data_IF_284942224435
#
_entry.id   IF_284942224435
#
_cell.length_a   1.000
_cell.length_b   1.000
_cell.length_c   1.000
_cell.angle_alpha   90.00
_cell.angle_beta   90.00
_cell.angle_gamma   90.00
#
_symmetry.space_group_name_H-M   'P 1'
#
loop_
_entity.id
_entity.type
_entity.pdbx_description
1 polymer ?
#
# COMPACT_ATOMS: atom_id res chain seq x y z
N UNK A 1 -2.23 23.55 -1.88
CA UNK A 1 -3.34 22.31 -2.96
C UNK A 1 -2.39 21.24 -2.68
N UNK A 2 -3.32 20.07 -1.95
CA UNK A 2 -2.31 18.79 -1.58
C UNK A 2 -1.93 18.11 -3.33
N UNK A 3 -1.07 17.41 -3.09
CA UNK A 3 -0.48 16.85 -4.52
C UNK A 3 -0.89 15.69 -4.41
N UNK A 4 -1.97 15.40 -5.36
CA UNK A 4 -2.99 13.48 -5.33
C UNK A 4 -2.15 12.93 -6.24
N UNK A 5 -2.51 11.55 -6.27
CA UNK A 5 -2.13 10.86 -7.40
C UNK A 5 -2.79 9.52 -7.10
N UNK A 6 -3.22 8.60 -8.37
CA UNK A 6 -4.28 8.01 -8.54
C UNK A 6 -3.62 6.38 -9.80
N UNK A 7 -3.91 5.29 -9.69
CA UNK A 7 -3.20 4.05 -10.60
C UNK A 7 -4.30 2.91 -9.95
N UNK A 8 -4.27 1.97 -10.90
CA UNK A 8 -5.36 0.81 -10.65
C UNK A 8 -4.22 -0.58 -11.07
N UNK A 9 -4.15 -1.37 -10.35
CA UNK A 9 -3.68 -2.71 -11.05
C UNK A 9 -4.83 -4.01 -10.89
N UNK A 10 -4.87 -4.85 -11.64
CA UNK A 10 -5.87 -5.88 -11.60
C UNK A 10 -5.49 -7.02 -11.48
N UNK A 11 -6.05 -7.94 -11.08
CA UNK A 11 -5.57 -9.67 -11.21
C UNK A 11 -6.63 -10.49 -11.21
N UNK A 12 -6.57 -11.32 -11.57
CA UNK A 12 -7.67 -12.95 -11.91
C UNK A 12 -8.29 -13.42 -10.53
N UNK A 13 -7.51 -13.24 -8.97
CA UNK A 13 -8.36 -13.43 -7.90
C UNK A 13 -9.17 -13.01 -7.45
N UNK A 14 -10.54 -13.43 -6.87
CA UNK A 14 -11.39 -13.19 -6.28
C UNK A 14 -11.05 -12.15 -4.89
N UNK A 15 -11.78 -11.24 -5.15
CA UNK A 15 -11.53 -9.91 -3.81
C UNK A 15 -10.93 -10.58 -2.74
N UNK A 16 -11.98 -11.72 -2.21
CA UNK A 16 -11.71 -12.24 -0.87
C UNK A 16 -10.39 -13.04 -0.43
N UNK A 17 -9.80 -13.23 -1.57
CA UNK A 17 -8.20 -13.93 -1.73
C UNK A 17 -7.49 -13.14 -1.96
N UNK A 18 -7.71 -11.57 -2.54
CA UNK A 18 -6.64 -10.61 -3.20
C UNK A 18 -6.68 -10.07 -1.26
N UNK A 19 -7.42 -9.92 -0.88
CA UNK A 19 -7.77 -9.33 0.75
C UNK A 19 -7.18 -10.10 1.77
N UNK A 20 -7.31 -11.07 1.67
CA UNK A 20 -6.72 -12.12 2.49
C UNK A 20 -4.91 -12.30 1.84
N UNK A 21 -4.73 -12.26 0.62
CA UNK A 21 -3.01 -11.58 0.40
C UNK A 21 -2.81 -10.64 1.29
N UNK A 22 -3.19 -9.64 0.99
CA UNK A 22 -2.50 -8.24 0.88
C UNK A 22 -2.67 -8.26 2.37
N UNK A 23 -3.97 -8.29 3.52
CA UNK A 23 -3.96 -7.89 4.65
C UNK A 23 -2.65 -9.33 5.69
N UNK A 24 -2.23 -9.98 4.84
CA UNK A 24 -1.48 -11.04 6.36
C UNK A 24 0.16 -10.46 5.57
N UNK A 25 0.38 -9.56 6.20
CA UNK A 25 1.94 -8.84 5.65
C UNK A 25 3.20 -9.42 5.94
N UNK A 26 2.99 -11.10 6.23
CA UNK A 26 4.15 -12.18 6.02
C UNK A 26 4.33 -12.01 4.25
N UNK A 27 3.26 -12.14 3.40
CA UNK A 27 3.04 -12.08 1.74
C UNK A 27 4.18 -10.75 1.33
N UNK A 28 3.39 -9.51 2.30
CA UNK A 28 4.82 -8.62 1.21
C UNK A 28 6.45 -8.83 0.77
N UNK A 29 7.23 -9.50 1.78
CA UNK A 29 8.30 -9.82 1.46
C UNK A 29 8.66 -10.79 0.66
N UNK A 30 7.11 -11.75 -0.01
CA UNK A 30 7.38 -12.76 -1.26
C UNK A 30 6.89 -11.93 -2.54
N UNK A 31 6.51 -10.62 -2.50
CA UNK A 31 6.30 -10.33 -3.98
C UNK A 31 7.36 -8.81 -4.12
N UNK A 32 8.29 -8.17 -3.28
CA UNK A 32 8.57 -7.32 -3.31
C UNK A 32 9.39 -7.02 -1.89
N UNK A 33 11.13 -6.52 -2.17
CA UNK A 33 11.79 -5.91 -1.44
C UNK A 33 11.91 -4.24 -1.08
N UNK A 34 10.63 -3.90 -1.40
CA UNK A 34 10.42 -2.26 -0.76
C UNK A 34 10.32 -2.09 1.05
N UNK A 35 9.72 -3.22 1.48
CA UNK A 35 9.60 -2.91 2.83
C UNK A 35 9.75 -4.07 3.61
N UNK A 36 10.46 -4.25 4.93
CA UNK A 36 11.17 -4.92 5.60
C UNK A 36 10.79 -4.84 7.27
N UNK A 37 11.45 -5.44 7.80
CA UNK A 37 11.21 -6.03 9.52
C UNK A 37 10.11 -4.92 10.21
N UNK A 38 8.96 -5.55 9.31
CA UNK A 38 7.10 -4.97 9.69
C UNK A 38 6.38 -5.62 10.92
N UNK A 39 6.27 -4.65 11.59
CA UNK A 39 5.80 -5.44 13.43
C UNK A 39 4.54 -4.44 13.02
N UNK A 40 3.82 -4.88 13.94
CA UNK A 40 2.30 -3.74 14.77
C UNK A 40 2.69 -3.24 15.57
N UNK A 41 2.23 -1.97 16.13
CA UNK A 41 2.26 -1.48 17.26
C UNK A 41 0.51 -1.67 17.06
N UNK A 42 -0.18 -2.61 18.11
CA UNK A 42 -1.56 -2.43 18.21
C UNK A 42 -2.19 -3.59 17.72
N UNK A 43 -2.89 -4.17 17.54
CA UNK A 43 -3.51 -4.85 16.90
C UNK A 43 -4.33 -4.86 15.62
N UNK A 44 -3.58 -5.73 14.69
CA UNK A 44 -3.28 -5.84 13.36
C UNK A 44 -4.39 -5.35 12.93
N UNK A 45 -4.34 -4.20 11.82
CA UNK A 45 -5.46 -3.28 11.05
C UNK A 45 -6.19 -2.96 11.39
N UNK A 46 -6.35 -2.76 12.95
CA UNK A 46 -7.71 -1.98 13.80
C UNK A 46 -7.32 -0.23 13.33
N UNK A 47 -8.22 0.79 13.27
CA UNK A 47 -8.04 1.92 13.53
C UNK A 47 -7.29 2.53 14.52
N UNK A 48 -6.43 3.39 14.05
CA UNK A 48 -5.10 3.87 15.26
C UNK A 48 -4.21 3.03 15.32
N UNK A 49 -4.18 1.59 15.13
CA UNK A 49 -2.90 0.62 15.14
C UNK A 49 -2.07 1.10 13.87
N UNK A 50 -0.38 1.19 14.59
CA UNK A 50 0.67 1.69 13.22
C UNK A 50 0.99 0.30 12.53
N UNK A 51 1.51 -0.07 11.86
CA UNK A 51 2.23 -1.01 10.69
C UNK A 51 3.76 0.03 10.61
N UNK A 52 4.63 -1.10 11.67
CA UNK A 52 6.15 -0.30 11.75
C UNK A 52 7.24 -1.16 11.07
N UNK A 53 8.38 -0.29 10.08
CA UNK A 53 9.27 -1.27 9.39
C UNK A 53 10.17 0.01 8.50
N UNK A 54 10.93 -0.83 8.16
CA UNK A 54 12.03 -0.09 7.20
C UNK A 54 11.34 0.28 5.21
N UNK A 55 11.58 1.01 5.05
CA UNK A 55 11.44 1.34 3.25
C UNK A 55 12.71 1.52 2.95
N UNK A 56 12.98 0.19 1.96
CA UNK A 56 14.44 0.56 1.23
C UNK A 56 14.84 1.19 0.09
N UNK A 57 13.63 2.00 -0.37
CA UNK A 57 13.89 2.51 -1.68
C UNK A 57 13.58 4.09 -1.13
N UNK A 58 14.05 4.95 -1.40
CA UNK A 58 15.65 5.16 -3.02
C UNK A 58 16.94 4.54 -1.38
N UNK A 59 16.07 5.18 -0.36
CA UNK A 59 17.59 4.37 0.71
C UNK A 59 17.00 3.74 1.97
N UNK A 60 16.96 3.46 2.61
CA UNK A 60 16.36 2.75 4.15
C UNK A 60 16.42 3.74 5.02
N UNK A 61 14.91 3.97 5.27
CA UNK A 61 14.59 5.01 6.12
C UNK A 61 13.57 3.53 7.00
N UNK A 62 12.81 4.49 8.71
CA UNK A 62 12.05 4.42 9.33
C UNK A 62 10.66 4.42 8.71
N UNK A 63 9.56 3.59 8.53
CA UNK A 63 8.40 4.30 7.70
C UNK A 63 7.36 3.57 8.99
N UNK A 64 6.44 4.54 9.33
CA UNK A 64 4.79 4.25 10.21
C UNK A 64 3.82 4.44 9.18
N UNK A 65 2.89 3.50 9.35
CA UNK A 65 1.93 3.25 8.31
C UNK A 65 0.43 3.42 9.62
N UNK A 66 -0.39 4.46 10.02
CA UNK A 66 -1.13 4.18 10.79
C UNK A 66 -2.61 4.38 10.04
N UNK A 67 -3.25 3.09 10.77
CA UNK A 67 -4.45 2.60 10.20
C UNK A 67 -5.61 3.85 10.37
N UNK A 68 -6.42 4.11 9.16
CA UNK A 68 -7.04 5.38 9.38
C UNK A 68 -8.75 4.70 9.54
N UNK A 69 -8.79 3.75 8.11
CA UNK A 69 -10.14 3.11 7.87
C UNK A 69 -9.45 1.69 7.74
N UNK A 70 -10.63 0.83 8.22
CA UNK A 70 -10.34 -0.89 7.85
C UNK A 70 -11.75 -1.35 7.48
N UNK A 71 -12.04 -1.41 6.06
CA UNK A 71 -13.27 -1.60 5.59
C UNK A 71 -13.30 -2.77 5.09
N UNK A 72 -13.16 -4.53 5.55
CA UNK A 72 -12.82 -5.63 4.63
C UNK A 72 -14.25 -5.95 3.92
N UNK A 73 -13.89 -6.58 2.78
CA UNK A 73 -12.86 -6.61 2.02
C UNK A 73 -12.94 -5.65 1.21
N UNK A 74 -13.05 -4.19 1.06
CA UNK A 74 -13.37 -3.37 0.03
C UNK A 74 -12.22 -2.41 0.22
N UNK A 75 -11.97 -1.77 1.68
CA UNK A 75 -11.39 -0.60 1.52
C UNK A 75 -10.09 -0.47 2.81
N UNK A 76 -8.97 0.19 2.55
CA UNK A 76 -7.90 0.10 3.81
C UNK A 76 -8.09 1.99 3.17
N UNK A 77 -7.57 2.31 4.34
CA UNK A 77 -6.99 3.86 4.07
C UNK A 77 -5.89 4.28 5.33
N UNK A 78 -4.62 4.50 4.91
CA UNK A 78 -3.47 4.23 6.11
C UNK A 78 -2.90 6.16 5.60
N UNK A 79 -2.13 6.44 6.97
CA UNK A 79 -1.57 7.92 6.92
C UNK A 79 0.09 7.03 6.90
N UNK A 80 0.59 7.09 5.79
CA UNK A 80 2.55 6.89 5.64
C UNK A 80 3.23 8.14 6.33
N UNK A 81 4.13 7.79 7.18
CA UNK A 81 4.79 8.78 7.37
C UNK A 81 6.65 8.15 7.29
N UNK A 82 7.44 9.05 6.93
CA UNK A 82 8.61 8.47 6.89
C UNK A 82 9.45 9.46 7.45
N UNK A 83 10.43 8.69 8.04
CA UNK A 83 10.96 9.44 8.80
C UNK A 83 12.14 10.83 8.28
N UNK A 84 12.11 11.99 8.71
CA UNK A 84 12.74 13.06 8.12
C UNK A 84 12.16 13.17 6.50
N UNK A 85 11.16 12.84 6.32
CA UNK A 85 10.82 13.40 5.05
C UNK A 85 9.75 14.72 4.75
N UNK A 86 9.53 14.94 6.27
CA UNK A 86 8.84 16.21 6.00
C UNK A 86 7.35 16.48 5.50
N UNK A 87 6.78 15.46 4.98
CA UNK A 87 5.50 15.41 4.61
C UNK A 87 5.10 13.97 4.93
N UNK A 88 3.90 13.68 4.59
CA UNK A 88 3.19 12.43 5.24
C UNK A 88 2.17 11.82 3.68
N UNK A 89 1.78 11.06 3.53
CA UNK A 89 1.20 10.45 2.74
C UNK A 89 -0.29 9.80 2.93
N UNK A 90 -1.28 10.47 2.79
CA UNK A 90 -2.67 9.72 2.74
C UNK A 90 -2.65 8.75 1.87
N UNK A 91 -3.10 7.43 1.71
CA UNK A 91 -3.30 6.55 0.84
C UNK A 91 -4.42 6.03 0.91
N UNK A 92 -5.34 5.42 -0.03
CA UNK A 92 -6.75 4.83 -0.09
C UNK A 92 -6.76 3.80 -0.89
N UNK A 93 -6.68 2.20 -0.48
CA UNK A 93 -6.74 1.39 -1.49
C UNK A 93 -8.49 0.92 -1.25
N UNK A 94 -9.09 0.94 -2.56
CA UNK A 94 -10.41 -0.04 -2.70
C UNK A 94 -9.81 -1.24 -3.73
N UNK A 95 -10.56 -2.60 -2.95
CA UNK A 95 -10.76 -3.72 -4.04
C UNK A 95 -12.29 -3.82 -4.31
N UNK A 96 -12.09 -3.68 -5.82
CA UNK A 96 -13.41 -3.82 -6.48
C UNK A 96 -13.47 -5.41 -7.46
N UNK A 97 -14.75 -5.85 -7.28
CA UNK A 97 -15.00 -7.15 -7.99
C UNK A 97 -14.70 -6.68 -9.42
N UNK A 98 -14.88 -7.38 -10.00
CA UNK A 98 -14.92 -7.82 -11.49
C UNK A 98 -15.12 -8.43 -12.04
N UNK A 99 -15.71 -9.04 -13.42
CA UNK A 99 -16.12 -10.03 -13.98
C UNK A 99 -15.19 -11.08 -14.05
N UNK A 100 -13.58 -10.68 -14.35
CA UNK A 100 -13.12 -12.25 -14.16
C UNK A 100 -11.90 -11.89 -13.27
N UNK A 101 -12.29 -10.91 -11.97
CA UNK A 101 -11.01 -10.73 -10.71
C UNK A 101 -11.30 -9.79 -9.91
N UNK A 102 -10.44 -8.59 -9.84
CA UNK A 102 -10.37 -7.64 -8.96
C UNK A 102 -9.31 -6.73 -9.26
N UNK A 103 -10.01 -5.53 -9.64
CA UNK A 103 -9.44 -4.41 -9.69
C UNK A 103 -8.80 -3.69 -8.06
N UNK A 104 -7.37 -3.63 -8.15
CA UNK A 104 -7.26 -2.38 -6.82
C UNK A 104 -7.02 -1.36 -7.11
N UNK A 105 -7.68 -0.44 -6.41
CA UNK A 105 -7.33 1.30 -6.96
C UNK A 105 -6.64 1.84 -5.97
N UNK A 106 -6.00 2.39 -5.87
CA UNK A 106 -5.01 3.51 -5.02
C UNK A 106 -5.36 5.18 -5.25
N UNK A 107 -5.59 5.63 -4.15
CA UNK A 107 -5.69 7.10 -3.99
C UNK A 107 -4.68 7.47 -3.20
N UNK A 108 -3.92 8.78 -3.40
CA UNK A 108 -2.81 9.08 -2.95
C UNK A 108 -3.06 10.66 -2.84
N UNK A 109 -3.18 11.21 -1.44
CA UNK A 109 -2.87 12.59 -1.01
C UNK A 109 -1.53 13.11 -0.63
N UNK A 110 -0.45 13.82 -0.55
CA UNK A 110 0.41 14.15 0.41
C UNK A 110 0.38 15.47 0.98
N UNK A 111 0.13 15.08 1.88
CA UNK A 111 -0.01 16.08 3.13
C UNK A 111 1.49 16.47 3.69
N UNK A 112 1.01 18.22 3.74
CA UNK A 112 2.38 19.18 4.04
C UNK A 112 3.30 19.15 3.01
N UNK A 113 4.19 19.77 3.45
CA UNK A 113 5.19 20.76 2.22
C UNK A 113 6.32 19.81 1.82
N UNK A 114 6.00 19.19 0.74
CA UNK A 114 7.17 18.13 0.68
C UNK A 114 8.40 19.25 0.28
N UNK A 115 9.72 18.88 1.46
CA UNK A 115 10.73 19.72 0.91
C UNK A 115 11.78 19.18 -0.27
N UNK A 116 10.79 18.69 -1.64
CA UNK A 116 11.35 17.92 -2.05
C UNK A 116 11.69 18.67 -3.69
N UNK A 117 12.39 18.52 -4.30
CA UNK A 117 12.55 19.23 -5.89
C UNK A 117 11.03 18.68 -6.62
N UNK A 118 11.03 18.89 -7.59
CA UNK A 118 9.15 19.18 -8.37
C UNK A 118 9.44 17.65 -8.79
N UNK A 119 9.91 16.47 -8.64
CA UNK A 119 9.88 15.28 -8.78
C UNK A 119 9.44 14.15 -7.90
N UNK A 120 9.14 14.56 -6.83
CA UNK A 120 8.56 14.11 -5.82
C UNK A 120 7.10 13.20 -5.94
N UNK A 121 6.43 13.93 -6.25
CA UNK A 121 4.95 13.25 -6.82
C UNK A 121 5.17 11.85 -7.79
N UNK A 122 5.92 12.27 -8.56
CA UNK A 122 5.82 11.42 -9.58
C UNK A 122 6.58 9.91 -9.36
N UNK A 123 7.54 10.21 -8.57
CA UNK A 123 8.78 8.84 -7.91
C UNK A 123 7.80 8.01 -6.68
N UNK A 124 7.08 9.13 -6.09
CA UNK A 124 6.06 8.33 -5.19
C UNK A 124 5.31 7.25 -6.09
N UNK A 125 4.26 7.96 -6.72
CA UNK A 125 3.82 6.99 -7.82
C UNK A 125 4.04 5.82 -8.41
N UNK A 126 5.71 5.85 -9.61
CA UNK A 126 6.27 5.17 -9.81
C UNK A 126 6.54 3.85 -8.78
N UNK A 127 6.92 4.57 -7.75
CA UNK A 127 7.54 4.10 -6.23
C UNK A 127 6.15 2.62 -6.32
N UNK A 128 5.35 3.20 -5.30
CA UNK A 128 4.37 2.89 -4.81
C UNK A 128 3.24 1.72 -6.42
N UNK A 129 3.00 2.26 -7.57
CA UNK A 129 2.57 1.16 -8.30
C UNK A 129 3.20 -0.05 -8.48
N UNK A 130 4.50 0.18 -9.12
CA UNK A 130 5.24 -0.45 -9.26
C UNK A 130 5.12 -1.71 -7.79
N UNK A 131 5.08 -1.12 -6.54
CA UNK A 131 4.58 -2.33 -5.64
C UNK A 131 3.24 -3.46 -5.86
N UNK A 132 2.83 -2.69 -6.24
CA UNK A 132 0.99 -2.94 -6.52
C UNK A 132 0.82 -3.67 -7.60
N UNK A 133 1.54 -3.63 -8.60
CA UNK A 133 1.79 -4.37 -10.10
C UNK A 133 2.26 -5.69 -9.63
N UNK A 134 3.24 -5.60 -9.11
CA UNK A 134 4.41 -7.17 -8.18
C UNK A 134 3.49 -7.22 -7.31
N UNK A 135 2.73 -7.41 -6.55
CA UNK A 135 1.68 -7.89 -5.72
C UNK A 135 0.06 -8.15 -6.33
N UNK A 136 -0.09 -7.58 -7.84
CA UNK A 136 -1.05 -8.36 -8.72
C UNK A 136 -0.40 -9.40 -8.70
N UNK A 137 0.30 -9.36 -9.39
CA UNK A 137 1.59 -10.35 -10.48
C UNK A 137 1.57 -11.86 -9.10
N UNK A 138 1.77 -11.79 -8.20
CA UNK A 138 2.35 -12.53 -7.23
C UNK A 138 0.73 -13.09 -6.94
N UNK A 139 -0.61 -12.25 -7.09
CA UNK A 139 -1.73 -12.80 -6.76
C UNK A 139 -1.97 -13.79 -7.92
N UNK A 140 -1.65 -13.29 -9.06
CA UNK A 140 -1.85 -14.45 -10.49
C UNK A 140 -1.08 -15.17 -10.22
N UNK A 141 -0.02 -15.32 -9.89
CA UNK A 141 0.50 -16.82 -9.58
C UNK A 141 0.07 -17.99 -8.42
N UNK A 142 -1.01 -17.62 -7.59
CA UNK A 142 -1.36 -18.21 -6.81
C UNK A 142 -2.94 -19.16 -7.51
N UNK A 143 -3.04 -20.38 -7.10
CA UNK A 143 -3.88 -21.79 -7.45
C UNK A 143 -4.99 -20.31 -7.47
N UNK A 144 -5.86 -21.09 -8.77
CA UNK A 144 -7.52 -20.61 -8.83
C UNK A 144 -8.26 -21.10 -7.85
N UNK A 145 -8.26 -22.56 -7.42
CA UNK A 145 -8.88 -22.91 -6.36
C UNK A 145 -8.74 -22.28 -4.83
N UNK A 146 -9.77 -22.40 -3.92
CA UNK A 146 -9.36 -22.00 -2.85
C UNK A 146 -9.54 -23.14 -1.81
#
# INVERSE_FOLDING_TARGET
MPVSFSYSVSTRLSRNRVWKLFTDIKNWPKFSDLYSDLQWEGAPWAEGSALVGQLNYPIVVSGRYIIRKYDPPVLIRYLSQTRDAGFATERTITMEERQNGTQIRVEAYIVGEPDMPGGAPEFLRSLTSRWFEEFAHFCDKQPSCE
#
